data_IF_144290351128
#
_entry.id   IF_144290351128
#
_cell.length_a   1.000
_cell.length_b   1.000
_cell.length_c   1.000
_cell.angle_alpha   90.00
_cell.angle_beta   90.00
_cell.angle_gamma   90.00
#
_symmetry.space_group_name_H-M   'P 1'
#
loop_
_entity.id
_entity.type
_entity.pdbx_description
1 polymer ?
#
# COMPACT_ATOMS: atom_id res chain seq x y z
N UNK A 1 25.91 -26.52 16.83
CA UNK A 1 24.40 -26.53 17.45
C UNK A 1 24.52 -28.36 18.05
N UNK A 2 24.10 -29.10 16.73
CA UNK A 2 24.01 -30.36 16.70
C UNK A 2 25.60 -31.15 17.27
N UNK A 3 26.54 -31.12 16.50
CA UNK A 3 27.64 -31.15 17.17
C UNK A 3 28.44 -30.84 18.65
N UNK A 4 27.70 -29.72 19.27
CA UNK A 4 28.12 -29.42 20.43
C UNK A 4 26.91 -30.20 21.60
N UNK A 5 26.04 -30.52 21.03
CA UNK A 5 24.78 -31.35 21.63
C UNK A 5 25.22 -32.41 22.06
N UNK A 6 25.20 -33.13 20.92
CA UNK A 6 26.43 -34.83 20.69
C UNK A 6 27.59 -34.76 21.55
N UNK A 7 28.68 -34.29 21.95
CA UNK A 7 29.60 -33.99 22.59
C UNK A 7 29.18 -33.71 23.83
N UNK A 8 28.22 -33.03 24.44
CA UNK A 8 27.11 -33.21 25.56
C UNK A 8 26.69 -34.36 26.74
N UNK A 9 26.11 -34.75 25.15
CA UNK A 9 25.83 -36.53 25.45
C UNK A 9 27.06 -36.89 25.67
N UNK A 10 27.39 -37.46 24.74
CA UNK A 10 28.68 -38.28 25.01
C UNK A 10 29.55 -38.26 26.11
N UNK A 11 29.84 -36.86 26.79
CA UNK A 11 30.52 -36.46 28.02
C UNK A 11 29.68 -37.23 29.46
N UNK A 12 28.28 -37.00 29.07
CA UNK A 12 27.52 -37.23 30.06
C UNK A 12 27.34 -38.99 30.04
N UNK A 13 27.66 -39.89 29.12
CA UNK A 13 27.61 -41.31 28.99
C UNK A 13 28.95 -41.74 29.80
N UNK A 14 29.99 -41.22 29.39
CA UNK A 14 31.09 -41.36 30.10
C UNK A 14 31.12 -40.89 31.58
N UNK A 15 30.41 -40.47 32.30
CA UNK A 15 30.64 -40.24 33.63
C UNK A 15 31.15 -38.67 33.69
N UNK A 16 31.81 -38.22 32.80
CA UNK A 16 32.09 -36.79 33.16
C UNK A 16 31.21 -35.52 33.78
N UNK A 17 29.81 -35.71 33.04
CA UNK A 17 28.99 -34.63 33.80
C UNK A 17 28.00 -35.34 34.28
N UNK A 18 27.15 -34.97 35.73
CA UNK A 18 25.86 -35.31 35.76
C UNK A 18 24.53 -35.26 34.70
N UNK A 19 23.33 -35.69 34.95
CA UNK A 19 22.31 -35.63 33.71
C UNK A 19 22.09 -34.25 34.10
N UNK A 20 22.04 -33.49 35.63
CA UNK A 20 21.52 -31.84 35.60
C UNK A 20 22.59 -31.13 34.59
N UNK A 21 24.29 -31.25 35.10
CA UNK A 21 24.91 -30.50 34.38
C UNK A 21 24.39 -30.37 33.18
N UNK A 22 24.45 -31.78 32.02
CA UNK A 22 24.23 -31.55 31.53
C UNK A 22 23.06 -31.03 30.58
N UNK A 23 21.50 -31.21 31.23
CA UNK A 23 20.74 -30.53 30.85
C UNK A 23 21.20 -28.75 30.80
N UNK A 24 21.57 -28.54 32.45
CA UNK A 24 21.79 -27.08 31.87
C UNK A 24 22.49 -26.14 30.71
N UNK A 25 23.69 -27.24 30.90
CA UNK A 25 24.90 -26.58 29.08
C UNK A 25 24.15 -26.51 28.41
N UNK A 26 23.16 -28.11 27.88
CA UNK A 26 21.74 -28.26 26.60
C UNK A 26 21.07 -26.99 26.54
N UNK A 27 20.78 -26.05 28.05
CA UNK A 27 19.30 -25.30 27.75
C UNK A 27 20.12 -23.95 27.65
N UNK A 28 21.69 -23.90 28.16
CA UNK A 28 22.60 -22.30 27.65
C UNK A 28 22.57 -22.47 26.72
N UNK A 29 22.88 -23.46 25.72
CA UNK A 29 23.12 -24.02 24.43
C UNK A 29 22.18 -23.53 23.56
N UNK A 30 20.70 -23.75 23.95
CA UNK A 30 19.67 -23.42 23.43
C UNK A 30 19.51 -22.16 23.45
N UNK A 31 19.40 -21.19 24.74
CA UNK A 31 19.46 -19.83 25.13
C UNK A 31 20.19 -19.13 24.08
N UNK A 32 21.97 -19.26 24.24
CA UNK A 32 22.68 -18.63 23.34
C UNK A 32 22.29 -18.58 21.59
N UNK A 33 21.54 -19.44 21.28
CA UNK A 33 21.40 -20.14 19.92
C UNK A 33 19.92 -19.33 19.69
N UNK A 34 19.01 -19.07 20.70
CA UNK A 34 17.72 -18.76 20.44
C UNK A 34 18.34 -16.87 20.91
N UNK A 35 18.95 -16.56 21.16
CA UNK A 35 19.49 -14.89 21.33
C UNK A 35 20.60 -14.80 20.16
N UNK A 36 20.77 -15.52 19.12
CA UNK A 36 21.85 -15.28 18.19
C UNK A 36 21.19 -15.33 16.97
N UNK A 37 19.92 -16.16 16.76
CA UNK A 37 18.64 -16.40 15.98
C UNK A 37 18.20 -14.95 16.22
N UNK A 38 17.89 -14.07 17.30
CA UNK A 38 17.13 -13.07 17.54
C UNK A 38 17.72 -11.60 16.87
N UNK A 39 19.05 -11.98 16.49
CA UNK A 39 20.10 -10.84 15.83
C UNK A 39 19.82 -11.15 14.16
N UNK A 40 19.43 -12.25 13.59
CA UNK A 40 19.56 -12.20 12.51
C UNK A 40 18.43 -12.58 11.61
N UNK A 41 17.18 -12.27 12.14
CA UNK A 41 15.94 -11.84 11.68
C UNK A 41 15.59 -10.80 10.79
N UNK A 42 14.95 -10.77 9.60
CA UNK A 42 14.84 -9.60 8.48
C UNK A 42 13.75 -9.26 9.46
N UNK A 43 14.13 -8.02 10.07
CA UNK A 43 13.49 -6.73 10.60
C UNK A 43 12.24 -6.41 9.93
N UNK A 44 11.51 -5.86 10.37
CA UNK A 44 10.38 -5.13 9.13
C UNK A 44 10.52 -4.29 8.06
N UNK A 45 11.68 -3.40 8.54
CA UNK A 45 12.32 -3.02 7.62
C UNK A 45 13.26 -3.52 6.38
N UNK A 46 13.31 -5.08 6.50
CA UNK A 46 14.13 -5.48 5.39
C UNK A 46 12.86 -6.16 4.58
N UNK A 47 11.85 -6.80 5.44
CA UNK A 47 10.52 -7.41 4.52
C UNK A 47 10.21 -5.99 4.01
N UNK A 48 10.15 -4.91 3.88
CA UNK A 48 9.32 -3.41 2.88
C UNK A 48 11.04 -3.50 2.14
N UNK A 49 12.35 -3.72 2.52
CA UNK A 49 13.31 -3.91 1.67
C UNK A 49 12.85 -4.90 0.05
N UNK A 50 12.62 -6.02 0.71
CA UNK A 50 12.07 -7.07 0.61
C UNK A 50 11.05 -7.35 -0.66
N UNK A 51 9.72 -6.46 -0.48
CA UNK A 51 8.79 -5.91 -1.17
C UNK A 51 9.09 -5.37 -2.43
N UNK A 52 9.78 -3.92 -1.35
CA UNK A 52 10.12 -3.07 -2.51
C UNK A 52 11.62 -3.82 -3.48
N UNK A 53 12.34 -4.67 -3.30
CA UNK A 53 13.35 -5.52 -3.99
C UNK A 53 12.71 -6.04 -5.34
N UNK A 54 11.64 -6.46 -4.65
CA UNK A 54 10.55 -7.35 -5.68
C UNK A 54 9.75 -6.13 -6.88
N UNK A 55 9.65 -5.05 -6.03
CA UNK A 55 9.17 -4.16 -6.76
C UNK A 55 10.04 -3.62 -7.80
N UNK A 56 11.35 -3.64 -8.06
CA UNK A 56 12.74 -3.35 -8.21
C UNK A 56 13.26 -3.67 -9.11
N UNK A 57 13.14 -5.38 -8.77
CA UNK A 57 13.58 -6.24 -9.59
C UNK A 57 12.53 -6.34 -10.91
N UNK A 58 11.18 -6.19 -10.64
CA UNK A 58 10.06 -6.48 -11.42
C UNK A 58 10.80 -4.93 -12.57
N UNK A 59 10.58 -4.21 -11.53
CA UNK A 59 11.41 -2.68 -13.00
C UNK A 59 12.37 -2.91 -13.13
N UNK A 60 13.31 -3.56 -12.93
CA UNK A 60 15.13 -3.63 -13.32
C UNK A 60 14.70 -4.74 -14.55
N UNK A 61 13.74 -5.56 -14.47
CA UNK A 61 13.90 -6.52 -15.40
C UNK A 61 13.00 -6.02 -16.65
N UNK A 62 11.86 -5.42 -16.58
CA UNK A 62 11.14 -4.27 -17.42
C UNK A 62 12.01 -3.46 -18.03
N UNK A 63 13.04 -3.06 -17.11
CA UNK A 63 14.10 -1.95 -17.75
C UNK A 63 15.14 -2.33 -18.59
N UNK A 64 15.47 -3.59 -18.02
CA UNK A 64 16.51 -4.35 -18.52
C UNK A 64 16.07 -5.34 -19.93
N UNK A 65 14.70 -5.19 -19.92
CA UNK A 65 13.70 -5.80 -21.48
C UNK A 65 13.93 -4.42 -22.32
N UNK A 66 13.58 -3.41 -21.80
CA UNK A 66 13.41 -2.40 -22.55
C UNK A 66 14.84 -1.63 -23.10
N UNK A 67 16.18 -2.10 -22.51
CA UNK A 67 17.12 -2.05 -22.78
C UNK A 67 17.58 -2.78 -24.15
N UNK A 68 16.78 -3.86 -24.88
CA UNK A 68 16.45 -4.29 -25.87
C UNK A 68 15.82 -3.79 -26.84
N UNK A 69 14.89 -2.77 -26.75
CA UNK A 69 14.05 -2.15 -27.89
C UNK A 69 14.93 -0.88 -28.16
N UNK A 70 16.05 -0.56 -28.75
CA UNK A 70 16.74 0.18 -29.36
C UNK A 70 16.11 1.25 -30.49
N UNK A 71 14.77 1.41 -30.20
CA UNK A 71 13.96 2.52 -31.35
C UNK A 71 14.35 3.62 -30.51
N UNK A 72 15.65 4.10 -30.48
CA UNK A 72 15.15 5.81 -29.99
C UNK A 72 13.88 6.61 -31.01
N UNK A 73 13.21 7.47 -29.70
CA UNK A 73 12.53 8.07 -30.38
C UNK A 73 12.45 8.96 -32.06
N UNK A 74 10.91 8.15 -32.62
CA UNK A 74 11.06 8.80 -33.72
C UNK A 74 10.19 10.38 -33.50
N UNK A 75 10.97 11.12 -33.80
CA UNK A 75 10.50 12.34 -33.72
C UNK A 75 8.68 12.31 -33.63
N UNK A 76 8.48 11.21 -34.94
CA UNK A 76 6.89 11.94 -35.33
C UNK A 76 5.82 11.59 -34.96
N UNK A 77 5.89 10.80 -33.42
CA UNK A 77 4.81 10.22 -33.10
C UNK A 77 4.71 10.82 -32.05
N UNK A 78 5.42 11.84 -31.04
CA UNK A 78 4.79 13.51 -30.24
C UNK A 78 5.03 14.32 -30.79
N UNK A 79 4.57 14.83 -32.20
CA UNK A 79 4.51 15.82 -33.21
C UNK A 79 3.35 15.37 -33.95
N UNK A 80 2.36 16.32 -33.82
CA UNK A 80 0.87 16.05 -34.33
C UNK A 80 0.59 17.25 -34.22
N UNK A 81 -0.75 17.94 -35.14
CA UNK A 81 -1.72 19.12 -35.08
C UNK A 81 -1.99 19.94 -33.68
N UNK A 82 -1.98 18.81 -33.12
CA UNK A 82 -2.67 18.85 -31.15
C UNK A 82 -1.26 19.09 -30.48
N UNK A 83 -0.09 18.63 -30.64
CA UNK A 83 0.65 18.53 -30.01
C UNK A 83 2.27 18.79 -30.31
N UNK A 84 2.68 20.38 -30.89
CA UNK A 84 3.93 20.61 -31.39
C UNK A 84 5.00 19.87 -30.21
N UNK A 85 5.94 19.57 -30.07
CA UNK A 85 7.14 19.52 -29.77
C UNK A 85 8.61 19.06 -30.50
N UNK A 86 9.68 20.22 -30.13
CA UNK A 86 11.38 20.03 -30.86
C UNK A 86 11.92 19.95 -29.64
N UNK A 87 12.45 18.74 -29.13
CA UNK A 87 13.91 18.53 -28.03
C UNK A 87 15.11 19.21 -28.10
N UNK A 88 15.54 20.09 -27.56
CA UNK A 88 16.05 19.85 -26.06
C UNK A 88 15.80 21.08 -25.20
N UNK A 89 14.72 21.89 -25.43
CA UNK A 89 14.31 23.21 -24.89
C UNK A 89 12.39 23.67 -25.10
N UNK A 90 11.92 22.59 -25.38
CA UNK A 90 10.77 22.57 -25.31
C UNK A 90 9.71 23.02 -23.94
N UNK A 91 9.03 24.27 -23.89
CA UNK A 91 8.22 24.24 -22.60
C UNK A 91 7.18 22.59 -22.62
N UNK A 92 6.42 22.66 -21.37
CA UNK A 92 5.63 21.77 -21.61
C UNK A 92 4.19 21.99 -22.13
N UNK A 93 3.56 20.65 -22.90
CA UNK A 93 2.30 21.26 -23.37
C UNK A 93 1.54 21.96 -21.85
N UNK A 94 0.61 22.53 -22.41
CA UNK A 94 -0.01 23.67 -21.74
C UNK A 94 -0.82 24.45 -21.52
N UNK A 95 -1.91 24.79 -21.01
CA UNK A 95 -3.20 25.86 -21.20
C UNK A 95 -4.45 25.32 -20.91
N UNK A 96 -5.46 26.22 -21.61
CA UNK A 96 -6.74 25.92 -21.61
C UNK A 96 -7.40 24.92 -22.69
N UNK A 97 -8.38 23.71 -22.27
CA UNK A 97 -8.67 22.96 -23.28
C UNK A 97 -8.01 22.10 -24.55
N UNK A 98 -6.52 21.90 -23.82
CA UNK A 98 -5.69 21.32 -24.20
C UNK A 98 -5.59 19.96 -24.47
N UNK A 99 -5.17 19.08 -25.73
CA UNK A 99 -5.38 17.57 -25.63
C UNK A 99 -3.91 17.23 -25.78
N UNK A 100 -3.45 16.65 -24.93
CA UNK A 100 -2.50 15.73 -24.74
C UNK A 100 -2.99 14.61 -24.61
N UNK A 101 -2.65 13.89 -25.82
CA UNK A 101 -3.63 12.27 -26.32
C UNK A 101 -2.25 11.44 -27.02
N UNK A 102 -2.45 9.95 -26.94
CA UNK A 102 -1.90 9.56 -27.71
C UNK A 102 -0.33 9.00 -27.50
N UNK A 103 0.36 9.90 -26.56
CA UNK A 103 1.34 10.18 -26.73
C UNK A 103 2.41 8.70 -26.06
N UNK A 104 3.71 8.66 -26.62
CA UNK A 104 4.23 7.55 -26.38
C UNK A 104 5.95 8.22 -25.71
N UNK A 105 6.11 8.12 -24.11
CA UNK A 105 6.68 9.06 -23.73
C UNK A 105 7.84 8.18 -22.55
N UNK A 106 8.52 7.67 -23.66
CA UNK A 106 10.20 6.84 -23.19
C UNK A 106 10.88 7.86 -22.67
N UNK A 107 11.55 7.05 -21.52
CA UNK A 107 12.60 8.07 -20.46
C UNK A 107 12.44 9.42 -20.86
N UNK A 108 11.53 9.57 -20.64
CA UNK A 108 11.41 11.63 -20.90
C UNK A 108 11.07 12.32 -19.59
N UNK A 109 11.61 13.42 -19.73
CA UNK A 109 11.45 14.15 -18.11
C UNK A 109 10.75 15.35 -18.55
N UNK A 110 9.52 15.10 -18.34
CA UNK A 110 8.58 16.55 -17.93
C UNK A 110 8.31 17.29 -16.72
N UNK A 111 8.51 18.75 -16.22
CA UNK A 111 8.59 19.08 -15.56
C UNK A 111 7.26 21.04 -15.60
N UNK A 112 6.69 20.77 -14.58
CA UNK A 112 5.75 21.79 -14.59
C UNK A 112 4.87 22.08 -15.53
N UNK A 113 4.27 20.92 -16.00
CA UNK A 113 3.04 20.90 -17.12
C UNK A 113 1.89 21.48 -16.61
N UNK A 114 0.71 22.03 -17.07
CA UNK A 114 -0.07 22.74 -16.80
C UNK A 114 -1.23 22.96 -17.48
N UNK A 115 -2.51 21.97 -17.01
CA UNK A 115 -3.15 21.81 -18.33
C UNK A 115 -4.43 21.75 -17.15
N UNK A 116 -5.42 22.94 -17.91
CA UNK A 116 -6.72 23.76 -17.55
C UNK A 116 -7.93 23.16 -18.23
N UNK A 117 -9.13 22.77 -17.69
CA UNK A 117 -9.83 22.11 -18.33
C UNK A 117 -9.65 21.15 -19.76
N UNK A 118 -9.00 20.39 -19.66
CA UNK A 118 -7.98 19.79 -20.56
C UNK A 118 -8.10 18.18 -20.80
N UNK A 119 -7.53 17.69 -21.43
CA UNK A 119 -7.06 16.41 -21.25
C UNK A 119 -6.26 15.75 -21.48
N UNK A 120 -5.44 14.84 -20.63
CA UNK A 120 -4.25 14.13 -20.85
C UNK A 120 -4.51 12.69 -20.97
N UNK A 121 -4.65 11.87 -22.15
CA UNK A 121 -5.32 10.44 -22.36
C UNK A 121 -4.52 9.50 -23.15
N UNK A 122 -4.91 8.44 -23.04
CA UNK A 122 -4.17 7.62 -24.15
C UNK A 122 -2.61 7.17 -23.99
N UNK A 123 -1.87 7.78 -22.99
CA UNK A 123 -0.82 7.80 -23.22
C UNK A 123 0.28 7.10 -22.43
N UNK A 124 1.32 6.37 -23.24
CA UNK A 124 2.37 5.21 -22.34
C UNK A 124 3.44 6.34 -22.25
N UNK A 125 3.78 5.86 -20.21
CA UNK A 125 4.76 6.51 -20.03
C UNK A 125 5.97 5.63 -19.74
N UNK A 126 6.89 5.25 -20.25
CA UNK A 126 8.16 3.71 -19.82
C UNK A 126 9.04 4.52 -19.43
N UNK A 127 9.47 4.02 -18.41
CA UNK A 127 10.52 5.25 -17.48
C UNK A 127 10.89 6.63 -17.59
N UNK A 128 9.30 7.14 -17.70
CA UNK A 128 9.80 8.29 -18.24
C UNK A 128 8.88 9.41 -16.40
N UNK A 129 9.73 10.46 -16.57
CA UNK A 129 9.16 11.44 -15.25
C UNK A 129 8.19 12.25 -15.18
N UNK A 130 7.33 12.52 -14.66
CA UNK A 130 6.37 13.94 -14.68
C UNK A 130 6.89 14.57 -13.54
N UNK A 131 6.91 16.03 -13.45
CA UNK A 131 7.36 16.38 -11.82
C UNK A 131 6.72 18.01 -11.80
N UNK A 132 5.21 18.18 -11.31
CA UNK A 132 4.90 18.99 -10.94
C UNK A 132 3.75 19.40 -12.34
N UNK A 133 2.89 18.74 -11.82
CA UNK A 133 1.69 18.69 -13.26
C UNK A 133 0.30 18.69 -12.43
N UNK A 134 -0.56 19.82 -12.84
CA UNK A 134 -1.43 20.53 -12.58
C UNK A 134 -2.57 20.56 -13.89
N UNK A 135 -3.53 19.55 -13.12
CA UNK A 135 -4.61 19.19 -14.44
C UNK A 135 -6.27 20.14 -13.76
N UNK A 136 -6.39 21.06 -13.18
CA UNK A 136 -7.63 21.38 -12.70
C UNK A 136 -8.49 21.61 -13.91
N UNK A 137 -9.64 21.00 -13.32
CA UNK A 137 -10.91 20.70 -14.25
C UNK A 137 -10.63 19.88 -15.58
N UNK A 138 -9.20 19.27 -15.27
CA UNK A 138 -9.26 18.17 -16.28
C UNK A 138 -9.20 16.49 -16.15
N UNK A 139 -8.97 16.24 -17.47
CA UNK A 139 -8.93 14.46 -17.58
C UNK A 139 -7.93 14.12 -18.00
N UNK A 140 -7.70 13.71 -16.57
CA UNK A 140 -5.98 12.21 -16.64
C UNK A 140 -6.41 10.78 -16.96
N UNK A 141 -6.86 10.45 -18.13
CA UNK A 141 -7.40 8.91 -18.36
C UNK A 141 -6.81 7.88 -19.33
N UNK A 142 -7.08 7.07 -18.95
CA UNK A 142 -6.47 5.52 -20.02
C UNK A 142 -4.77 5.85 -20.32
N UNK A 143 -3.88 6.05 -19.42
CA UNK A 143 -2.52 6.46 -19.15
C UNK A 143 -2.23 5.10 -18.27
N UNK A 144 -1.08 4.16 -19.80
CA UNK A 144 -0.33 3.47 -18.93
C UNK A 144 1.22 4.05 -18.51
N UNK A 145 1.09 3.82 -17.59
CA UNK A 145 2.53 4.26 -16.49
C UNK A 145 3.62 2.76 -16.22
N UNK A 146 4.80 3.17 -16.69
CA UNK A 146 5.49 1.71 -16.67
C UNK A 146 6.73 1.88 -16.22
N UNK A 147 6.90 1.38 -14.77
CA UNK A 147 8.43 1.80 -14.20
C UNK A 147 8.54 3.43 -14.47
N UNK A 148 7.66 4.20 -14.01
CA UNK A 148 7.67 5.56 -14.43
C UNK A 148 7.50 6.20 -12.98
N UNK A 149 7.57 7.86 -12.78
CA UNK A 149 6.95 8.88 -11.80
C UNK A 149 6.50 9.93 -12.36
N UNK A 150 5.03 10.21 -11.82
CA UNK A 150 4.33 11.27 -11.33
C UNK A 150 4.39 11.81 -10.22
N UNK A 151 5.12 12.73 -9.65
CA UNK A 151 5.47 13.67 -8.65
C UNK A 151 4.63 14.95 -8.68
N UNK A 152 3.74 15.25 -7.48
CA UNK A 152 3.57 16.44 -6.98
C UNK A 152 2.19 16.84 -8.05
N UNK A 153 1.14 15.94 -8.16
CA UNK A 153 0.18 16.07 -9.14
C UNK A 153 -0.52 16.67 -8.51
N UNK A 154 -1.35 17.37 -9.02
CA UNK A 154 -2.64 18.29 -8.45
C UNK A 154 -3.66 18.20 -9.46
N UNK A 155 -5.14 18.30 -9.11
CA UNK A 155 -6.19 18.01 -9.28
C UNK A 155 -7.47 18.30 -8.79
N UNK A 156 -7.59 19.58 -9.67
CA UNK A 156 -8.99 20.06 -8.43
C UNK A 156 -10.57 19.95 -9.45
N UNK A 157 -11.52 19.61 -9.07
CA UNK A 157 -12.51 19.45 -9.95
C UNK A 157 -12.47 18.86 -11.59
N UNK A 158 -11.45 17.49 -11.16
CA UNK A 158 -10.92 16.74 -12.35
C UNK A 158 -11.39 15.37 -12.23
N UNK A 159 -10.95 14.52 -13.06
CA UNK A 159 -11.19 13.27 -13.53
C UNK A 159 -10.26 12.43 -13.68
N UNK A 160 -9.77 11.35 -12.76
CA UNK A 160 -8.74 10.41 -13.07
C UNK A 160 -9.78 8.97 -13.54
N UNK A 161 -9.32 8.67 -14.52
CA UNK A 161 -10.49 7.37 -15.22
C UNK A 161 -9.36 6.24 -15.82
N UNK A 162 -9.49 5.38 -15.41
CA UNK A 162 -8.96 3.92 -16.20
C UNK A 162 -7.59 3.59 -16.36
N UNK A 163 -6.54 4.27 -15.99
CA UNK A 163 -5.41 4.71 -15.09
C UNK A 163 -4.45 3.50 -15.20
N UNK A 164 -3.53 2.74 -15.56
CA UNK A 164 -2.82 1.91 -15.21
C UNK A 164 -1.09 2.39 -14.65
N UNK A 165 -1.03 2.50 -13.72
CA UNK A 165 0.12 2.29 -12.97
C UNK A 165 1.04 1.03 -12.42
N UNK A 166 1.86 0.43 -13.32
CA UNK A 166 2.83 -0.85 -12.96
C UNK A 166 4.11 -0.42 -12.82
N UNK A 167 5.01 -1.26 -11.42
CA UNK A 167 5.76 -0.84 -11.20
C UNK A 167 6.54 0.89 -10.73
N UNK A 168 5.47 1.40 -10.75
CA UNK A 168 5.54 3.30 -10.98
C UNK A 168 5.80 3.65 -9.32
N UNK A 169 6.30 5.01 -9.76
CA UNK A 169 6.06 5.92 -8.36
C UNK A 169 4.81 7.23 -8.40
N UNK A 170 4.35 7.15 -7.20
CA UNK A 170 3.64 8.41 -7.19
C UNK A 170 3.58 9.16 -6.29
N UNK A 171 3.86 10.68 -5.82
CA UNK A 171 4.52 11.13 -4.82
C UNK A 171 4.20 12.74 -4.78
N UNK A 172 3.32 12.89 -3.89
CA UNK A 172 2.52 14.16 -3.84
C UNK A 172 1.31 14.06 -4.53
N UNK A 173 0.29 13.17 -4.42
CA UNK A 173 -1.07 13.58 -5.05
C UNK A 173 -1.74 14.37 -4.34
N UNK A 174 -2.44 15.23 -4.84
CA UNK A 174 -3.37 16.14 -4.39
C UNK A 174 -4.65 15.99 -5.15
N UNK A 175 -5.79 15.37 -4.99
CA UNK A 175 -7.25 15.42 -5.32
C UNK A 175 -8.19 16.28 -4.61
N UNK A 176 -8.58 17.14 -5.38
CA UNK A 176 -9.81 18.23 -4.30
C UNK A 176 -10.93 18.21 -5.60
N UNK A 177 -11.82 17.54 -4.95
CA UNK A 177 -13.91 17.67 -5.69
C UNK A 177 -13.45 16.46 -6.60
N UNK A 178 -12.76 15.86 -6.36
CA UNK A 178 -12.35 14.61 -7.79
C UNK A 178 -12.99 13.46 -7.79
N UNK A 179 -12.61 12.78 -8.90
CA UNK A 179 -13.53 11.64 -9.90
C UNK A 179 -12.11 10.50 -9.87
N UNK A 180 -12.11 9.86 -8.86
CA UNK A 180 -11.36 8.80 -9.71
C UNK A 180 -11.33 7.54 -9.70
N UNK A 181 -11.92 6.58 -10.90
CA UNK A 181 -12.27 5.81 -11.22
C UNK A 181 -11.57 4.37 -12.22
N UNK A 182 -12.16 3.07 -11.75
CA UNK A 182 -11.17 2.17 -12.05
C UNK A 182 -9.83 2.02 -12.60
N UNK A 183 -9.36 3.10 -11.77
CA UNK A 183 -7.99 2.88 -11.76
C UNK A 183 -7.04 1.49 -10.87
N UNK A 184 -6.36 1.35 -11.64
CA UNK A 184 -5.54 0.14 -11.30
C UNK A 184 -3.86 0.36 -10.69
N UNK A 185 -3.50 0.22 -9.50
CA UNK A 185 -1.92 0.21 -9.41
C UNK A 185 -1.44 -1.08 -8.97
N UNK A 186 -0.30 -1.74 -9.85
CA UNK A 186 0.46 -3.08 -9.02
C UNK A 186 1.76 -3.01 -9.09
N UNK A 187 2.15 -3.04 -7.91
CA UNK A 187 3.70 -3.05 -7.34
C UNK A 187 4.07 -1.64 -7.40
N UNK A 188 3.26 -0.54 -7.20
CA UNK A 188 3.52 0.50 -7.12
C UNK A 188 3.90 0.95 -5.64
N UNK A 189 4.88 2.25 -5.64
CA UNK A 189 4.87 2.67 -4.80
C UNK A 189 4.29 4.24 -4.72
N UNK A 190 3.80 4.69 -3.75
CA UNK A 190 2.92 5.90 -3.42
C UNK A 190 2.98 6.27 -2.54
N UNK A 191 3.35 7.58 -2.02
CA UNK A 191 3.82 8.35 -1.03
C UNK A 191 2.69 10.12 -0.79
N UNK A 192 2.32 10.18 0.21
CA UNK A 192 1.60 11.57 0.27
C UNK A 192 0.30 11.78 -0.37
N UNK A 193 -0.43 10.78 -0.46
CA UNK A 193 -1.69 10.79 -1.15
C UNK A 193 -2.76 11.83 -0.68
N UNK A 194 -2.99 12.39 -1.23
CA UNK A 194 -4.14 13.40 -0.21
C UNK A 194 -5.60 13.23 -1.02
N UNK A 195 -6.40 13.13 -0.57
CA UNK A 195 -8.34 13.76 -1.26
C UNK A 195 -8.96 14.20 -0.55
N UNK A 196 -9.65 15.34 -1.01
CA UNK A 196 -10.39 16.62 -0.02
C UNK A 196 -11.66 16.41 -1.17
N UNK A 197 -13.07 16.29 -0.35
CA UNK A 197 -14.22 16.22 -1.18
C UNK A 197 -14.24 15.36 -2.61
N UNK A 198 -13.41 14.14 -2.36
CA UNK A 198 -13.41 13.57 -3.93
C UNK A 198 -13.56 11.90 -3.55
N UNK A 199 -13.80 11.34 -4.63
CA UNK A 199 -14.54 9.82 -5.03
C UNK A 199 -13.66 8.95 -5.32
N UNK A 200 -13.26 7.94 -4.89
CA UNK A 200 -12.40 6.90 -5.63
C UNK A 200 -13.90 5.98 -5.75
N UNK A 201 -13.98 5.54 -7.11
CA UNK A 201 -14.82 3.95 -7.32
C UNK A 201 -14.01 2.55 -8.02
N UNK A 202 -14.18 1.50 -7.43
CA UNK A 202 -13.62 0.63 -8.42
C UNK A 202 -12.52 0.20 -8.91
N UNK A 203 -11.48 1.31 -8.31
CA UNK A 203 -9.93 0.79 -8.34
C UNK A 203 -9.48 -0.10 -7.67
N UNK A 204 -8.52 -0.90 -8.12
CA UNK A 204 -7.60 -1.70 -7.81
C UNK A 204 -6.49 -1.61 -7.98
N UNK A 205 -5.64 -1.80 -6.45
CA UNK A 205 -4.50 -2.10 -5.86
C UNK A 205 -3.47 -3.38 -5.36
N UNK A 206 -2.88 -4.13 -5.83
CA UNK A 206 -2.21 -4.60 -5.97
C UNK A 206 -0.77 -4.95 -5.55
N UNK A 207 -0.26 -4.96 -4.64
CA UNK A 207 0.70 -5.25 -4.27
C UNK A 207 1.51 -3.97 -3.82
N UNK A 208 0.82 -2.70 -3.54
CA UNK A 208 0.93 -1.49 -3.82
C UNK A 208 1.82 -1.14 -2.02
N UNK A 209 3.00 -0.22 -2.27
CA UNK A 209 3.43 0.21 -0.62
C UNK A 209 2.97 1.46 -0.74
N UNK A 210 2.21 1.89 0.63
CA UNK A 210 1.58 3.42 0.15
C UNK A 210 1.62 3.99 1.72
N UNK A 211 2.10 5.05 1.78
CA UNK A 211 2.57 5.67 3.03
C UNK A 211 2.16 7.15 2.78
N UNK A 212 1.30 7.61 3.92
CA UNK A 212 0.90 8.89 4.07
C UNK A 212 0.22 9.16 3.37
N UNK A 213 -1.39 8.41 3.51
CA UNK A 213 -2.48 8.57 2.56
C UNK A 213 -3.66 9.71 3.52
N UNK A 214 -4.09 10.82 2.95
CA UNK A 214 -5.23 11.37 3.67
C UNK A 214 -5.84 11.32 2.98
N UNK A 215 -7.46 11.26 3.61
CA UNK A 215 -8.91 11.60 3.01
C UNK A 215 -9.32 12.06 3.97
N UNK A 216 -9.98 13.60 3.39
CA UNK A 216 -11.11 14.47 4.40
C UNK A 216 -12.47 14.79 3.49
N UNK A 217 -12.62 15.76 4.50
CA UNK A 217 -13.79 16.64 3.66
C UNK A 217 -14.74 15.79 3.10
N UNK A 218 -15.54 14.57 3.50
CA UNK A 218 -16.57 13.82 2.98
C UNK A 218 -16.16 12.58 1.59
N UNK A 219 -14.66 12.79 1.61
CA UNK A 219 -14.26 12.17 0.88
C UNK A 219 -15.01 10.63 0.85
N UNK A 220 -15.32 9.84 0.05
CA UNK A 220 -15.47 8.49 -0.28
C UNK A 220 -14.57 7.43 -1.24
N UNK A 221 -14.83 6.18 -1.19
CA UNK A 221 -14.41 5.25 -1.56
C UNK A 221 -15.19 4.07 -1.96
N UNK A 222 -15.60 3.31 -2.64
CA UNK A 222 -16.65 2.42 -3.41
C UNK A 222 -15.85 1.67 -4.09
N UNK A 223 -16.47 0.09 -3.39
CA UNK A 223 -15.36 -0.91 -5.02
C UNK A 223 -13.89 -0.64 -4.74
N UNK A 224 -13.56 -0.23 -3.58
CA UNK A 224 -12.22 0.03 -3.84
C UNK A 224 -11.34 -1.85 -2.87
N UNK A 225 -10.67 -2.43 -4.27
CA UNK A 225 -9.68 -3.47 -3.87
C UNK A 225 -8.76 -3.36 -3.82
N UNK A 226 -8.10 -3.96 -2.39
CA UNK A 226 -6.62 -3.94 -1.92
C UNK A 226 -6.28 -5.27 -2.08
N UNK A 227 -5.34 -5.47 -2.34
CA UNK A 227 -4.53 -6.39 -2.49
C UNK A 227 -3.11 -6.26 -1.77
N UNK A 228 -2.79 -7.10 -1.41
CA UNK A 228 -1.00 -7.29 -0.46
C UNK A 228 -0.54 -5.71 -0.74
N UNK A 229 -1.83 -4.89 0.55
CA UNK A 229 -1.26 -3.67 0.19
C UNK A 229 -0.53 -3.69 1.39
N UNK A 230 0.88 -2.39 1.67
CA UNK A 230 1.09 -2.17 2.43
C UNK A 230 1.27 -0.91 3.21
N UNK A 231 0.42 -0.33 4.36
CA UNK A 231 0.00 1.09 4.64
C UNK A 231 1.13 1.51 5.22
N UNK A 232 1.33 3.11 5.52
CA UNK A 232 1.63 3.43 6.75
C UNK A 232 1.12 5.08 6.84
N UNK A 233 1.19 5.23 8.10
CA UNK A 233 0.85 6.68 8.53
C UNK A 233 -0.39 7.34 7.87
N UNK A 234 -1.34 6.43 7.84
CA UNK A 234 -3.04 6.82 7.13
C UNK A 234 -3.88 7.17 7.98
N UNK A 235 -4.20 8.58 7.51
CA UNK A 235 -5.17 9.61 8.31
C UNK A 235 -7.07 9.49 7.22
N UNK A 236 -7.82 9.33 8.15
CA UNK A 236 -9.31 9.36 7.39
C UNK A 236 -9.98 10.25 8.37
N UNK A 237 -10.10 11.13 7.94
CA UNK A 237 -11.70 12.42 8.72
C UNK A 237 -12.41 12.63 7.91
N UNK A 238 -14.03 12.12 8.53
CA UNK A 238 -14.87 12.74 7.61
C UNK A 238 -14.95 11.99 6.34
N UNK A 239 -14.69 10.85 6.65
CA UNK A 239 -14.56 9.69 5.35
C UNK A 239 -15.45 8.73 5.09
N UNK A 240 -15.57 8.36 4.06
CA UNK A 240 -16.71 6.93 3.86
C UNK A 240 -16.05 5.57 3.08
N UNK A 241 -16.13 4.29 3.29
CA UNK A 241 -15.25 3.65 3.01
C UNK A 241 -16.77 2.31 2.81
N UNK A 242 -16.94 2.21 1.58
CA UNK A 242 -18.10 1.27 1.07
C UNK A 242 -17.56 0.42 0.49
N UNK A 243 -18.50 -1.02 0.42
CA UNK A 243 -18.17 -2.08 -0.58
C UNK A 243 -16.71 -3.02 -0.75
N UNK A 244 -15.71 -2.14 -0.03
CA UNK A 244 -14.08 -2.12 -0.54
C UNK A 244 -13.54 -3.52 0.37
N UNK A 245 -13.03 -4.68 -0.44
CA UNK A 245 -12.67 -5.79 -0.21
C UNK A 245 -10.78 -5.09 -0.35
N UNK A 246 -10.84 -5.82 1.22
CA UNK A 246 -8.88 -5.65 1.68
C UNK A 246 -8.24 -6.90 2.06
N UNK A 247 -7.32 -7.75 1.41
CA UNK A 247 -6.93 -8.86 1.55
C UNK A 247 -5.64 -8.90 1.61
N UNK A 248 -4.37 -9.08 2.32
CA UNK A 248 -3.10 -8.95 2.45
C UNK A 248 -2.96 -7.67 2.76
N UNK A 249 -3.50 -7.42 3.58
CA UNK A 249 -3.16 -6.03 4.20
C UNK A 249 -2.12 -5.81 5.17
N UNK A 250 -1.37 -4.84 4.99
CA UNK A 250 -0.82 -4.03 6.72
C UNK A 250 -0.70 -3.05 6.88
N UNK A 251 -1.13 -2.55 7.75
CA UNK A 251 -1.46 -0.79 7.92
C UNK A 251 -0.67 -0.98 9.34
N UNK A 252 0.42 0.03 9.65
CA UNK A 252 0.66 0.41 10.74
C UNK A 252 0.88 2.13 11.17
N UNK A 253 -0.13 2.19 11.76
CA UNK A 253 -0.51 4.34 12.21
C UNK A 253 -1.80 4.31 11.21
N UNK A 254 -2.60 3.84 11.78
CA UNK A 254 -3.88 4.80 10.84
C UNK A 254 -4.99 5.38 11.80
N UNK A 255 -5.20 6.41 11.44
CA UNK A 255 -6.15 7.36 12.40
C UNK A 255 -7.52 7.16 10.97
N UNK A 256 -8.68 6.98 12.02
CA UNK A 256 -9.91 6.96 11.81
C UNK A 256 -10.29 8.01 12.58
N UNK A 257 -10.74 8.82 12.46
CA UNK A 257 -11.87 9.86 13.29
C UNK A 257 -13.10 10.42 12.20
N UNK A 258 -14.10 10.19 12.71
CA UNK A 258 -15.70 10.01 12.31
C UNK A 258 -15.69 9.97 10.72
N UNK A 259 -15.17 8.74 10.90
CA UNK A 259 -15.03 7.72 9.72
C UNK A 259 -16.13 6.91 9.78
N UNK A 260 -16.99 6.35 8.42
CA UNK A 260 -17.52 5.00 8.08
C UNK A 260 -16.90 4.16 7.27
N UNK A 261 -17.27 3.28 7.79
CA UNK A 261 -16.76 1.79 6.66
C UNK A 261 -18.07 0.88 6.69
N UNK A 262 -18.57 -0.07 5.95
CA UNK A 262 -19.41 -0.39 5.66
C UNK A 262 -19.34 -1.23 4.28
N UNK A 263 -19.75 -2.58 4.89
CA UNK A 263 -19.23 -3.92 4.12
C UNK A 263 -17.87 -4.08 3.39
N UNK A 264 -17.31 -3.68 4.54
CA UNK A 264 -15.64 -4.13 4.13
C UNK A 264 -14.95 -5.47 4.74
N UNK A 265 -14.50 -5.99 3.83
CA UNK A 265 -13.49 -7.21 4.61
C UNK A 265 -12.01 -6.45 4.38
N UNK A 266 -11.64 -6.85 6.10
CA UNK A 266 -10.35 -6.46 6.17
C UNK A 266 -9.38 -7.92 6.52
N UNK A 267 -8.67 -8.64 5.50
CA UNK A 267 -8.22 -10.08 5.53
C UNK A 267 -6.56 -9.82 5.68
N UNK A 268 -6.09 -10.79 6.85
CA UNK A 268 -4.51 -10.85 6.78
C UNK A 268 -4.34 -11.94 5.65
N UNK A 269 -3.38 -11.41 4.96
CA UNK A 269 -2.69 -12.40 3.91
C UNK A 269 -1.60 -13.43 4.03
N UNK A 270 -1.78 -14.32 3.78
CA UNK A 270 0.06 -15.34 3.97
C UNK A 270 0.98 -15.46 2.74
N UNK A 271 1.56 -13.99 2.12
CA UNK A 271 2.32 -13.22 1.76
C UNK A 271 3.57 -13.44 1.63
N UNK A 272 3.80 -14.16 2.57
CA UNK A 272 5.39 -14.52 2.82
C UNK A 272 5.64 -15.81 3.72
N UNK A 273 5.42 -16.86 3.28
CA UNK A 273 6.67 -18.07 4.12
C UNK A 273 7.98 -17.33 4.74
N UNK A 274 7.60 -17.66 5.90
CA UNK A 274 9.25 -17.34 6.88
C UNK A 274 8.87 -16.32 7.58
N UNK A 275 7.99 -15.45 7.55
CA UNK A 275 7.48 -13.96 8.23
C UNK A 275 7.13 -14.87 9.72
N UNK A 276 7.73 -14.15 10.70
CA UNK A 276 7.79 -14.41 12.12
C UNK A 276 6.12 -14.08 12.42
N UNK A 277 5.33 -15.56 13.18
CA UNK A 277 4.39 -15.07 13.40
C UNK A 277 3.95 -14.37 14.41
N UNK A 278 4.65 -13.15 15.03
CA UNK A 278 4.95 -12.43 15.86
C UNK A 278 4.56 -10.86 14.38
N UNK A 279 5.37 -11.05 13.61
CA UNK A 279 4.78 -9.87 12.75
C UNK A 279 3.96 -10.50 11.55
N UNK A 280 2.90 -11.21 12.03
CA UNK A 280 1.38 -11.57 11.36
C UNK A 280 0.74 -10.82 11.94
N UNK A 281 0.70 -9.11 11.34
CA UNK A 281 -0.32 -8.43 12.31
C UNK A 281 -1.30 -7.65 10.34
N UNK A 282 -2.95 -7.51 10.51
CA UNK A 282 -2.80 -6.46 9.67
C UNK A 282 -3.27 -5.35 10.01
N UNK A 283 -3.15 -4.95 11.30
CA UNK A 283 -3.46 -3.65 11.82
C UNK A 283 -2.10 -3.50 13.16
N UNK A 284 -1.37 -2.44 13.28
CA UNK A 284 -0.69 -1.67 14.29
C UNK A 284 -0.70 -0.74 14.10
N UNK A 285 -0.86 0.41 15.87
CA UNK A 285 -0.53 1.24 15.92
C UNK A 285 -2.10 1.93 15.16
N UNK A 286 -2.90 1.31 15.39
CA UNK A 286 -4.10 2.07 14.72
C UNK A 286 -5.40 2.55 15.75
N UNK A 287 -5.76 3.67 15.39
CA UNK A 287 -7.04 4.49 16.10
C UNK A 287 -8.16 5.30 15.48
N UNK A 288 -9.42 4.75 16.03
CA UNK A 288 -10.34 4.69 15.45
C UNK A 288 -11.26 5.36 16.72
N UNK A 289 -11.97 6.57 16.21
CA UNK A 289 -12.14 7.48 16.76
C UNK A 289 -13.73 8.14 16.43
N UNK A 290 -15.19 7.71 17.61
CA UNK A 290 -16.38 8.58 16.80
C UNK A 290 -16.53 7.75 15.35
N UNK A 291 -15.95 6.35 14.52
CA UNK A 291 -16.38 5.53 13.31
C UNK A 291 -17.61 4.74 13.91
N UNK A 292 -17.94 4.63 12.50
CA UNK A 292 -19.06 3.66 12.29
C UNK A 292 -18.89 2.47 11.46
N UNK A 293 -18.93 0.97 12.23
CA UNK A 293 -18.30 -0.12 11.66
C UNK A 293 -19.91 -0.66 11.05
N UNK A 294 -20.26 -0.80 9.65
CA UNK A 294 -21.79 -1.63 9.43
C UNK A 294 -21.12 -2.63 8.62
N UNK A 295 -21.43 -4.19 8.97
CA UNK A 295 -21.30 -5.08 7.64
C UNK A 295 -19.72 -4.97 8.15
N UNK A 296 -19.12 -5.18 8.23
CA UNK A 296 -17.56 -4.81 8.26
C UNK A 296 -17.03 -6.37 9.27
N UNK A 297 -15.86 -7.07 8.05
CA UNK A 297 -15.37 -8.38 8.42
C UNK A 297 -13.89 -8.35 8.91
N UNK A 298 -13.04 -8.88 10.07
CA UNK A 298 -11.44 -9.16 10.08
C UNK A 298 -11.61 -10.41 10.21
N UNK A 299 -10.71 -10.90 9.50
CA UNK A 299 -10.39 -12.40 9.32
C UNK A 299 -8.73 -12.16 9.20
N UNK A 300 -8.49 -13.43 10.28
CA UNK A 300 -6.79 -13.84 10.09
C UNK A 300 -6.37 -12.64 10.65
N UNK A 301 -6.28 -11.59 11.36
CA UNK A 301 -5.59 -10.14 11.74
C UNK A 301 -5.37 -10.40 13.36
N UNK A 302 -4.06 -9.79 13.20
CA UNK A 302 -3.59 -9.52 14.89
C UNK A 302 -4.23 -7.83 14.79
N UNK A 303 -4.76 -7.26 15.84
CA UNK A 303 -5.46 -5.88 16.17
C UNK A 303 -4.17 -5.21 17.60
N UNK A 304 -2.29 -5.16 16.80
CA UNK A 304 -1.87 -4.66 17.80
C UNK A 304 -1.91 -3.38 18.31
N UNK A 305 -1.69 -3.03 19.61
CA UNK A 305 -1.72 -1.04 19.90
C UNK A 305 -2.88 -0.82 19.24
N UNK A 306 -3.95 -1.20 18.91
CA UNK A 306 -4.96 -1.05 18.22
C UNK A 306 -6.28 -0.22 19.15
N UNK A 307 -6.22 0.89 19.05
CA UNK A 307 -7.78 1.12 19.96
C UNK A 307 -9.09 1.43 19.43
N UNK A 308 -10.19 1.32 20.14
CA UNK A 308 -11.17 1.75 19.67
C UNK A 308 -11.98 3.07 20.69
N UNK A 309 -12.22 3.76 20.10
CA UNK A 309 -13.23 4.35 21.03
C UNK A 309 -14.32 5.29 20.49
N UNK A 310 -15.43 5.63 20.75
CA UNK A 310 -16.50 5.78 20.63
C UNK A 310 -16.86 5.18 19.50
N UNK A 311 -16.42 3.90 19.06
CA UNK A 311 -16.88 3.39 17.47
C UNK A 311 -18.53 3.06 17.48
N UNK A 312 -19.44 2.66 16.82
CA UNK A 312 -20.80 2.19 16.72
C UNK A 312 -20.33 1.40 15.46
N UNK A 313 -20.97 -0.01 15.88
CA UNK A 313 -20.96 -1.40 15.09
C UNK A 313 -22.33 -1.82 15.30
N UNK A 314 -22.58 -2.12 13.78
CA UNK A 314 -23.62 -2.97 13.55
C UNK A 314 -23.02 -4.39 12.35
N UNK A 315 -23.13 -5.49 12.68
CA UNK A 315 -23.60 -6.59 11.74
C UNK A 315 -21.72 -6.76 11.53
N UNK A 316 -20.60 -6.54 11.88
CA UNK A 316 -19.53 -6.70 12.20
C UNK A 316 -18.81 -8.23 12.86
N UNK A 317 -18.13 -8.56 11.86
CA UNK A 317 -17.78 -9.90 12.04
C UNK A 317 -16.18 -10.06 12.69
N UNK A 318 -15.71 -10.83 13.38
CA UNK A 318 -13.88 -11.24 13.49
C UNK A 318 -14.10 -13.07 13.31
N UNK A 319 -13.27 -13.22 12.52
CA UNK A 319 -12.40 -14.96 12.39
C UNK A 319 -11.04 -14.38 12.80
N UNK A 320 -10.65 -15.55 13.67
CA UNK A 320 -9.16 -15.91 13.81
C UNK A 320 -8.40 -14.79 14.16
N UNK A 321 -9.23 -13.81 14.87
CA UNK A 321 -8.72 -12.78 15.26
C UNK A 321 -7.81 -12.72 16.21
N UNK A 322 -6.55 -12.00 16.37
CA UNK A 322 -6.16 -11.74 18.52
C UNK A 322 -5.93 -10.84 18.35
N UNK A 323 -6.75 -10.27 19.22
CA UNK A 323 -6.97 -9.05 20.37
C UNK A 323 -6.07 -8.79 21.07
N UNK A 324 -5.07 -8.67 21.08
CA UNK A 324 -3.86 -8.72 21.96
C UNK A 324 -3.37 -7.57 21.83
N UNK A 325 -2.99 -6.49 22.53
CA UNK A 325 -3.10 -5.24 22.47
C UNK A 325 -3.51 -4.20 22.72
N UNK A 326 -5.02 -4.75 22.03
CA UNK A 326 -6.07 -3.71 21.41
C UNK A 326 -6.60 -3.49 23.16
N UNK A 327 -6.84 -1.73 22.91
CA UNK A 327 -7.52 -1.15 24.10
C UNK A 327 -8.96 -1.09 23.53
N UNK A 328 -10.06 -0.98 24.34
CA UNK A 328 -11.50 -0.92 23.98
C UNK A 328 -11.68 0.34 24.89
N UNK A 329 -12.11 1.23 24.54
CA UNK A 329 -12.69 2.61 25.85
C UNK A 329 -14.50 2.98 25.87
N UNK A 330 -14.86 1.16 25.71
CA UNK A 330 -16.40 0.81 25.25
C UNK A 330 -17.08 1.65 24.14
N UNK A 331 -18.22 1.06 23.46
CA UNK A 331 -18.87 0.76 22.19
C UNK A 331 -20.38 0.86 22.45
N UNK A 332 -20.96 -0.15 23.34
CA UNK A 332 -20.17 -0.76 24.38
C UNK A 332 -19.54 -1.54 24.46
N UNK A 333 -18.39 -1.95 24.70
CA UNK A 333 -17.24 -2.31 24.23
C UNK A 333 -17.06 -3.28 23.18
N UNK A 334 -16.59 -2.62 22.20
CA UNK A 334 -17.37 -3.55 20.71
C UNK A 334 -18.08 -3.91 20.15
N UNK A 335 -19.64 -3.57 20.80
CA UNK A 335 -21.10 -4.12 20.70
C UNK A 335 -20.48 -5.55 21.82
N UNK A 336 -19.84 -5.89 22.52
CA UNK A 336 -19.42 -6.87 23.07
C UNK A 336 -18.68 -8.00 22.66
N UNK A 337 -17.64 -7.09 22.04
CA UNK A 337 -16.76 -7.72 21.57
C UNK A 337 -17.40 -8.67 19.74
N UNK A 338 -18.35 -7.97 19.17
CA UNK A 338 -18.96 -7.99 17.99
C UNK A 338 -19.71 -9.37 18.80
N UNK A 339 -20.03 -9.51 19.84
CA UNK A 339 -20.78 -10.40 20.12
C UNK A 339 -19.90 -12.35 20.05
N UNK A 340 -18.63 -12.50 20.22
CA UNK A 340 -17.98 -13.73 20.91
C UNK A 340 -18.16 -14.81 19.75
N UNK A 341 -16.87 -14.29 18.61
CA UNK A 341 -16.58 -15.14 17.82
C UNK A 341 -16.72 -16.35 17.78
N UNK A 342 -17.97 -16.99 17.14
CA UNK A 342 -19.22 -18.30 16.85
C UNK A 342 -17.75 -19.28 16.11
N UNK A 343 -17.21 -20.17 16.77
CA UNK A 343 -16.79 -21.36 16.34
C UNK A 343 -15.92 -21.74 15.29
N UNK A 344 -14.18 -21.58 15.31
CA UNK A 344 -13.40 -22.33 14.50
C UNK A 344 -14.32 -24.03 14.18
N UNK A 345 -13.78 -24.05 12.87
CA UNK A 345 -14.54 -25.04 12.07
C UNK A 345 -13.18 -25.36 11.14
#
# INVERSE_FOLDING_TARGET
>A
MREEIERILEMQERGELTREEAAARIEALARDAAGARERSRPSFEDLERSIGNLGREFGNVLARASKGIGEALRPESWVNETNPATFSKAEPPGGDDFRCEGNSLNLARVTRMRLLESTFADNELHAAGIERFDCDGSVFARNALRASSIERFELEDGTVTDNQCNASRLAAWRLSSASVERCRLNATQATDVALSGSTIREARWNAVQLSGMTLDDDTALDGLALNGVAGRDWTFHDTKLIDSSVSGLRIVGLTCRSTRLAHCTLRHGDWVRGIDPRERFALRNVRMEHTVLEHCEFVDCRLDDTTFEHVEVSGLVFRDVDFSGMTLKSSEELAELASTGRESD
#
